data_IF_599072034584
#
_entry.id   IF_599072034584
#
_cell.length_a   1.000
_cell.length_b   1.000
_cell.length_c   1.000
_cell.angle_alpha   90.00
_cell.angle_beta   90.00
_cell.angle_gamma   90.00
#
_symmetry.space_group_name_H-M   'P 1'
#
loop_
_entity.id
_entity.type
_entity.pdbx_description
1 polymer ?
#
# COMPACT_ATOMS: atom_id res chain seq x y z
N UNK A 1 44.93 44.91 -41.40
CA UNK A 1 46.27 44.27 -41.66
C UNK A 1 45.36 43.32 -41.90
N UNK A 2 45.09 42.44 -43.06
CA UNK A 2 46.42 41.76 -44.11
C UNK A 2 46.40 39.89 -42.85
N UNK A 3 44.91 39.63 -43.44
CA UNK A 3 45.36 38.22 -44.64
C UNK A 3 45.61 36.71 -43.85
N UNK A 4 45.14 35.74 -44.52
CA UNK A 4 45.58 35.33 -45.28
C UNK A 4 44.40 33.85 -46.07
N UNK A 5 43.75 33.55 -46.84
CA UNK A 5 43.73 31.99 -48.01
C UNK A 5 42.87 30.80 -47.00
N UNK A 6 42.95 29.43 -47.72
CA UNK A 6 42.35 29.30 -49.27
C UNK A 6 41.54 27.92 -49.39
N UNK A 7 40.83 27.90 -49.93
CA UNK A 7 40.04 26.50 -50.60
C UNK A 7 41.16 25.23 -50.87
N UNK A 8 40.67 23.89 -50.57
CA UNK A 8 39.07 23.86 -51.43
C UNK A 8 39.60 22.06 -51.55
N UNK A 9 38.17 21.74 -52.48
CA UNK A 9 37.99 20.50 -53.15
C UNK A 9 38.52 18.85 -52.93
N UNK A 10 37.52 18.22 -52.57
CA UNK A 10 36.49 16.97 -53.17
C UNK A 10 37.61 15.77 -53.42
N UNK A 11 37.14 14.71 -53.75
CA UNK A 11 36.65 13.72 -54.67
C UNK A 11 37.72 12.31 -54.56
N UNK A 12 37.33 11.08 -54.84
CA UNK A 12 37.55 9.78 -55.60
C UNK A 12 36.47 8.70 -55.04
N UNK A 13 36.16 8.20 -56.09
CA UNK A 13 35.41 7.17 -56.21
C UNK A 13 35.69 6.04 -57.16
N UNK A 14 34.94 4.57 -56.98
CA UNK A 14 35.22 3.26 -57.29
C UNK A 14 34.23 1.97 -56.45
N UNK A 15 33.25 1.70 -57.18
CA UNK A 15 32.73 0.74 -58.49
C UNK A 15 33.32 -0.41 -58.82
N UNK A 16 32.78 -1.16 -58.94
CA UNK A 16 32.58 -2.37 -59.44
C UNK A 16 31.73 -3.59 -59.60
N UNK A 17 31.30 -4.52 -59.97
CA UNK A 17 30.48 -4.58 -61.29
C UNK A 17 29.66 -5.64 -61.84
N UNK A 18 28.41 -5.64 -62.46
CA UNK A 18 27.34 -6.76 -62.76
C UNK A 18 25.83 -6.68 -62.10
N UNK A 19 24.52 -6.76 -62.07
CA UNK A 19 23.92 -7.58 -63.84
C UNK A 19 24.07 -9.15 -63.84
N UNK A 20 23.02 -9.64 -63.92
CA UNK A 20 21.46 -9.49 -64.02
C UNK A 20 20.80 -10.78 -64.20
N UNK A 21 19.17 -10.78 -63.98
CA UNK A 21 17.90 -11.62 -64.41
C UNK A 21 18.36 -13.50 -64.31
N UNK A 22 18.07 -14.30 -64.09
CA UNK A 22 16.17 -14.64 -64.82
C UNK A 22 15.37 -15.45 -63.36
N UNK A 23 14.20 -16.05 -63.28
CA UNK A 23 13.14 -16.31 -64.13
C UNK A 23 11.62 -15.46 -63.50
N UNK A 24 10.32 -15.57 -64.43
CA UNK A 24 9.60 -15.07 -63.60
C UNK A 24 8.82 -16.00 -62.92
N UNK A 25 7.89 -15.67 -61.66
CA UNK A 25 6.33 -15.98 -61.75
C UNK A 25 5.07 -14.80 -62.24
N UNK A 26 4.45 -15.14 -63.28
CA UNK A 26 3.11 -13.90 -63.27
C UNK A 26 2.19 -14.28 -62.45
N UNK A 27 1.55 -13.85 -61.64
CA UNK A 27 0.76 -13.77 -61.04
C UNK A 27 -0.60 -12.55 -61.15
N UNK A 28 -1.72 -12.61 -61.66
CA UNK A 28 -2.47 -12.25 -62.57
C UNK A 28 -3.59 -11.11 -61.72
N UNK A 29 -3.96 -10.17 -62.40
CA UNK A 29 -4.57 -8.91 -62.08
C UNK A 29 -6.12 -9.08 -61.91
N UNK A 30 -6.47 -9.61 -60.87
CA UNK A 30 -8.08 -9.48 -61.01
C UNK A 30 -9.04 -9.99 -59.60
N UNK A 31 -8.39 -9.11 -58.42
CA UNK A 31 -8.74 -8.91 -56.79
C UNK A 31 -8.44 -7.86 -56.61
N UNK A 32 -7.89 -6.63 -56.74
CA UNK A 32 -7.59 -5.80 -56.25
C UNK A 32 -8.39 -4.59 -56.47
N UNK A 33 -9.82 -4.47 -56.04
CA UNK A 33 -11.10 -4.45 -55.59
C UNK A 33 -11.90 -4.42 -54.61
N UNK A 34 -11.09 -5.23 -53.91
CA UNK A 34 -12.11 -5.66 -52.35
C UNK A 34 -11.59 -5.43 -50.69
N UNK A 35 -10.33 -5.11 -51.08
CA UNK A 35 -9.58 -4.79 -49.63
C UNK A 35 -8.95 -3.49 -49.46
N UNK A 36 -9.76 -2.27 -49.81
CA UNK A 36 -9.44 -0.96 -49.62
C UNK A 36 -10.49 0.19 -48.98
N UNK A 37 -11.26 -1.08 -48.62
CA UNK A 37 -12.90 -0.67 -47.66
C UNK A 37 -12.64 -1.08 -46.46
N UNK A 38 -12.08 -1.90 -45.36
CA UNK A 38 -12.43 -2.04 -44.19
C UNK A 38 -11.24 -1.79 -43.51
N UNK A 39 -10.13 -0.86 -44.10
CA UNK A 39 -9.14 -0.23 -42.91
C UNK A 39 -9.24 1.29 -42.93
N UNK A 40 -10.56 0.93 -41.79
CA UNK A 40 -11.49 1.94 -41.20
C UNK A 40 -12.46 2.18 -40.48
N UNK A 41 -11.90 2.63 -39.01
CA UNK A 41 -12.66 2.07 -38.18
C UNK A 41 -11.94 0.79 -37.32
N UNK A 42 -11.00 0.52 -37.14
CA UNK A 42 -10.44 -0.39 -35.72
C UNK A 42 -9.42 0.20 -34.72
N UNK A 43 -9.73 1.47 -34.86
CA UNK A 43 -8.33 2.55 -34.15
C UNK A 43 -9.14 3.27 -32.88
N UNK A 44 -9.94 2.59 -32.28
CA UNK A 44 -10.12 3.19 -30.66
C UNK A 44 -10.94 2.24 -30.22
N UNK A 45 -10.62 1.96 -28.94
CA UNK A 45 -11.20 0.93 -28.07
C UNK A 45 -10.11 -0.26 -27.85
N UNK A 46 -8.99 0.27 -28.22
CA UNK A 46 -8.18 -1.27 -27.33
C UNK A 46 -6.86 -0.66 -26.60
N UNK A 47 -6.99 0.95 -25.69
CA UNK A 47 -5.93 0.41 -24.76
C UNK A 47 -7.14 -0.39 -23.54
N UNK A 48 -6.89 -1.62 -23.02
CA UNK A 48 -6.56 -2.17 -22.09
C UNK A 48 -6.52 -1.64 -20.98
N UNK A 49 -7.62 -0.75 -20.34
CA UNK A 49 -7.65 -0.85 -18.64
C UNK A 49 -6.66 -1.95 -18.10
N UNK A 50 -5.60 -2.33 -18.07
CA UNK A 50 -4.82 -2.93 -16.85
C UNK A 50 -5.50 -2.15 -15.84
N UNK A 51 -6.34 -2.85 -14.56
CA UNK A 51 -6.49 -2.67 -13.70
C UNK A 51 -5.42 -2.85 -12.54
N UNK A 52 -4.45 -2.25 -12.63
CA UNK A 52 -3.28 -2.52 -11.81
C UNK A 52 -3.99 -2.27 -9.96
N UNK A 53 -5.10 -3.18 -9.18
CA UNK A 53 -5.20 -3.23 -8.54
C UNK A 53 -3.86 -3.40 -7.44
N UNK A 54 -3.39 -2.99 -6.46
CA UNK A 54 -2.23 -2.98 -5.45
C UNK A 54 -2.70 -4.55 -4.80
N UNK A 55 -2.08 -5.00 -3.17
CA UNK A 55 -2.51 -5.80 -2.67
C UNK A 55 -3.62 -5.61 -2.49
N UNK A 56 -4.41 -6.54 -2.55
CA UNK A 56 -5.99 -6.53 -2.11
C UNK A 56 -5.77 -7.26 -1.27
N UNK A 57 -6.40 -6.73 0.48
CA UNK A 57 -6.12 -7.06 1.53
C UNK A 57 -7.74 -7.33 2.07
N UNK A 58 -8.17 -8.42 2.26
CA UNK A 58 -9.24 -8.78 2.76
C UNK A 58 -9.19 -8.79 4.33
N UNK A 59 -10.09 -7.40 4.91
CA UNK A 59 -9.72 -6.49 6.41
C UNK A 59 -11.33 -7.44 6.72
N UNK A 60 -12.59 -8.33 6.69
CA UNK A 60 -13.34 -8.83 7.39
C UNK A 60 -13.11 -9.96 8.33
N UNK A 61 -13.99 -9.32 9.47
CA UNK A 61 -13.87 -9.95 10.96
C UNK A 61 -12.10 -9.85 11.62
N UNK A 62 -11.50 -8.67 11.18
CA UNK A 62 -10.20 -8.55 12.36
C UNK A 62 -10.34 -7.22 12.78
N UNK A 63 -10.01 -7.27 13.90
CA UNK A 63 -9.46 -6.96 15.26
C UNK A 63 -9.20 -5.22 14.36
N UNK A 64 -9.20 -3.72 14.85
CA UNK A 64 -8.83 -2.71 14.42
C UNK A 64 -8.81 -1.59 15.35
N UNK A 65 -8.08 -0.43 15.45
CA UNK A 65 -8.61 0.73 16.44
C UNK A 65 -8.60 1.54 15.63
N UNK A 66 -10.07 2.62 15.93
CA UNK A 66 -9.88 3.74 15.71
C UNK A 66 -9.53 4.86 16.10
N UNK A 67 -8.69 5.72 15.09
CA UNK A 67 -7.87 6.68 15.45
C UNK A 67 -8.17 8.18 14.20
N UNK A 68 -9.31 8.79 14.95
CA UNK A 68 -10.33 10.28 14.12
C UNK A 68 -10.87 9.23 13.69
N UNK A 69 -10.98 9.57 12.37
CA UNK A 69 -11.94 9.04 10.81
C UNK A 69 -11.33 7.82 10.43
N UNK A 70 -9.78 7.10 10.47
CA UNK A 70 -9.64 5.98 10.18
C UNK A 70 -9.49 4.79 10.91
N UNK A 71 -9.59 3.70 10.26
CA UNK A 71 -9.53 2.62 11.10
C UNK A 71 -8.19 1.44 11.13
N UNK A 72 -6.94 1.61 11.66
CA UNK A 72 -6.18 0.96 12.05
C UNK A 72 -5.40 -0.96 12.47
N UNK A 73 -5.59 -1.32 11.55
CA UNK A 73 -5.49 -2.82 11.35
C UNK A 73 -3.88 -2.91 11.49
N UNK A 74 -3.71 -3.92 12.48
CA UNK A 74 -1.92 -4.49 12.91
C UNK A 74 -1.95 -5.96 11.72
N UNK A 75 -1.37 -5.81 10.73
CA UNK A 75 -0.88 -6.74 10.01
C UNK A 75 -0.55 -7.93 10.42
N UNK A 76 0.23 -7.84 11.73
CA UNK A 76 1.01 -9.01 12.43
C UNK A 76 0.32 -9.66 13.02
N UNK A 77 -0.78 -8.90 13.99
CA UNK A 77 -2.18 -9.43 14.72
C UNK A 77 -3.14 -9.80 13.80
N UNK A 78 -3.33 -9.10 12.74
CA UNK A 78 -3.87 -10.36 11.89
C UNK A 78 -3.42 -11.83 11.16
N UNK A 79 -2.40 -11.74 10.95
CA UNK A 79 -1.87 -13.25 10.70
C UNK A 79 -1.73 -13.74 12.09
N UNK A 80 -1.27 -13.60 13.22
CA UNK A 80 -1.63 -14.14 14.52
C UNK A 80 -3.00 -14.53 14.66
N UNK A 81 -4.03 -14.29 14.75
CA UNK A 81 -5.57 -14.43 14.47
C UNK A 81 -5.96 -15.70 14.03
N UNK A 82 -5.28 -15.79 12.69
CA UNK A 82 -5.40 -17.34 11.99
C UNK A 82 -3.95 -18.26 12.51
N UNK A 83 -3.32 -18.20 13.06
CA UNK A 83 -2.29 -18.49 13.43
C UNK A 83 -1.09 -18.66 12.87
N UNK A 84 -0.50 -17.80 12.17
CA UNK A 84 0.33 -17.49 11.43
C UNK A 84 1.52 -16.46 12.13
N UNK A 85 2.48 -16.15 11.77
CA UNK A 85 3.66 -15.71 12.66
C UNK A 85 3.57 -14.38 11.80
N UNK A 86 4.61 -13.22 12.40
CA UNK A 86 4.02 -11.65 12.01
C UNK A 86 4.82 -11.58 10.37
N UNK A 87 5.50 -12.77 9.80
CA UNK A 87 6.43 -12.73 8.42
C UNK A 87 5.86 -13.95 7.36
N UNK A 88 4.62 -14.38 8.25
CA UNK A 88 3.85 -15.66 7.30
C UNK A 88 2.43 -15.22 7.71
N UNK A 89 1.41 -15.94 6.11
CA UNK A 89 -0.12 -16.10 6.04
C UNK A 89 -0.36 -14.64 5.10
N UNK A 90 -1.43 -14.29 5.13
CA UNK A 90 -2.11 -13.99 4.22
C UNK A 90 -2.50 -12.22 4.14
N UNK A 91 -1.89 -11.94 5.45
CA UNK A 91 -1.40 -10.50 5.81
C UNK A 91 0.24 -10.10 5.82
N UNK A 92 1.15 -10.95 5.97
CA UNK A 92 2.13 -10.98 5.42
C UNK A 92 2.72 -9.69 4.31
N UNK A 93 2.30 -8.76 4.44
CA UNK A 93 2.22 -8.15 2.83
C UNK A 93 3.81 -7.34 2.82
N UNK A 94 4.23 -7.83 1.33
CA UNK A 94 5.83 -7.19 1.28
C UNK A 94 5.73 -5.93 0.92
N UNK A 95 6.99 -4.95 1.28
CA UNK A 95 7.04 -3.69 1.32
C UNK A 95 8.20 -2.77 0.90
N UNK A 96 9.16 -3.98 0.55
CA UNK A 96 10.72 -3.80 -0.41
C UNK A 96 10.59 -2.50 -1.11
N UNK A 97 11.02 -1.58 -1.46
CA UNK A 97 11.04 -0.83 -2.87
C UNK A 97 10.75 -1.66 -4.15
N UNK A 98 11.27 -2.86 -4.12
CA UNK A 98 10.94 -3.57 -5.45
C UNK A 98 9.26 -4.23 -5.88
N UNK A 99 8.90 -4.72 -4.57
CA UNK A 99 7.72 -4.80 -4.68
C UNK A 99 6.71 -4.21 -4.62
N UNK A 100 6.46 -2.64 -4.21
CA UNK A 100 5.79 -1.54 -4.07
C UNK A 100 6.21 -0.94 -5.61
N UNK A 101 6.72 -1.42 -6.30
CA UNK A 101 7.03 -0.62 -8.02
C UNK A 101 6.28 -0.21 -8.62
N UNK A 102 5.07 -1.07 -8.37
CA UNK A 102 3.83 -0.74 -9.36
C UNK A 102 2.51 -0.47 -8.61
N UNK A 103 2.38 0.24 -7.35
CA UNK A 103 2.28 0.62 -6.61
C UNK A 103 1.82 2.25 -6.39
N UNK A 104 0.28 2.73 -6.25
CA UNK A 104 0.76 4.24 -5.63
C UNK A 104 1.71 4.58 -4.16
N UNK A 105 2.97 5.03 -4.30
CA UNK A 105 3.62 5.46 -3.41
C UNK A 105 3.62 6.91 -2.91
N UNK A 106 3.40 7.49 -1.88
CA UNK A 106 3.55 8.85 -1.57
C UNK A 106 4.44 9.13 -1.04
N UNK A 107 5.39 8.14 0.14
CA UNK A 107 6.91 8.40 0.34
C UNK A 107 7.55 6.93 0.61
N UNK A 108 9.05 7.36 0.36
CA UNK A 108 9.73 6.23 0.51
C UNK A 108 11.39 6.79 0.47
N UNK A 109 11.73 5.96 1.29
CA UNK A 109 13.35 6.25 2.34
C UNK A 109 14.05 5.56 1.24
N UNK A 110 14.12 4.75 0.03
CA UNK A 110 14.70 4.28 -0.89
C UNK A 110 15.93 4.95 -1.75
N UNK A 111 16.89 5.29 -1.23
CA UNK A 111 18.69 5.84 -1.15
C UNK A 111 18.97 5.85 -2.96
N UNK A 112 18.07 5.14 -3.81
CA UNK A 112 18.51 4.86 -5.22
C UNK A 112 16.91 5.09 -6.85
N UNK A 113 17.38 6.16 -7.16
CA UNK A 113 16.71 6.12 -8.04
C UNK A 113 14.57 6.37 -8.40
N UNK A 114 14.33 6.58 -9.17
CA UNK A 114 12.80 5.87 -9.13
C UNK A 114 12.57 4.59 -9.24
N UNK A 115 12.47 4.29 -8.32
CA UNK A 115 12.14 2.70 -7.80
C UNK A 115 10.42 2.71 -8.20
N UNK A 116 9.38 3.87 -7.58
CA UNK A 116 8.10 3.90 -7.87
C UNK A 116 8.05 4.86 -9.05
N UNK A 117 7.45 4.72 -10.10
CA UNK A 117 6.80 5.89 -10.61
C UNK A 117 4.88 5.69 -10.41
N UNK A 118 4.36 6.56 -9.76
CA UNK A 118 2.51 6.50 -9.99
C UNK A 118 2.34 6.56 -10.94
N UNK A 119 1.27 6.71 -11.42
CA UNK A 119 0.15 6.63 -12.33
C UNK A 119 -0.19 8.46 -12.92
N UNK A 120 0.01 8.60 -14.30
CA UNK A 120 -0.37 9.77 -14.68
C UNK A 120 -1.48 10.54 -14.25
N UNK A 121 -0.98 11.78 -13.66
CA UNK A 121 -2.31 12.37 -12.77
C UNK A 121 -2.42 12.04 -11.05
N UNK A 122 -0.60 12.07 -10.72
CA UNK A 122 -0.31 11.61 -9.51
C UNK A 122 1.24 12.22 -9.12
N UNK A 123 0.99 12.14 -8.11
CA UNK A 123 2.52 13.10 -7.41
C UNK A 123 3.20 12.19 -7.85
N UNK A 124 4.50 11.90 -7.55
CA UNK A 124 5.98 10.91 -7.15
C UNK A 124 6.34 10.67 -5.70
N UNK A 125 6.00 9.81 -5.20
CA UNK A 125 6.27 9.33 -4.12
C UNK A 125 7.31 10.45 -3.63
N UNK A 126 7.55 11.08 -2.27
CA UNK A 126 8.34 11.74 -2.05
C UNK A 126 9.37 11.37 -0.72
N UNK A 127 10.45 12.00 -1.01
CA UNK A 127 11.91 11.28 -0.29
C UNK A 127 11.70 11.45 1.30
N UNK A 128 11.43 10.14 1.75
CA UNK A 128 11.10 10.40 3.31
C UNK A 128 13.27 9.89 3.86
N UNK A 129 13.35 11.06 5.09
CA UNK A 129 14.51 10.67 4.95
C UNK A 129 15.02 9.83 5.85
N UNK A 130 16.23 9.40 5.82
CA UNK A 130 17.12 8.68 6.77
C UNK A 130 16.86 7.94 7.70
N UNK A 131 16.66 9.31 8.77
CA UNK A 131 16.68 9.83 10.47
C UNK A 131 18.11 9.98 11.13
N UNK A 132 18.62 8.78 10.44
CA UNK A 132 20.66 8.92 10.58
C UNK A 132 21.02 9.83 10.28
N UNK A 133 20.67 10.31 9.16
CA UNK A 133 21.87 11.51 8.90
C UNK A 133 20.34 12.47 8.23
N UNK A 134 19.98 13.76 8.14
CA UNK A 134 19.21 14.72 7.74
C UNK A 134 17.91 15.03 9.12
N UNK A 135 16.88 14.95 8.34
CA UNK A 135 15.73 15.33 9.63
C UNK A 135 15.19 14.50 9.92
N UNK A 136 14.51 14.45 11.69
CA UNK A 136 14.00 13.09 11.92
C UNK A 136 12.61 13.33 12.10
N UNK A 137 11.92 14.28 11.41
CA UNK A 137 10.72 13.79 10.47
C UNK A 137 10.12 14.12 9.36
N UNK A 138 9.01 14.22 8.90
CA UNK A 138 9.01 14.62 7.99
C UNK A 138 7.80 14.85 7.82
N UNK A 139 7.50 15.30 6.42
CA UNK A 139 5.67 16.25 5.80
C UNK A 139 6.18 16.57 4.24
N UNK A 140 5.45 16.61 3.45
CA UNK A 140 5.49 16.53 2.22
C UNK A 140 6.10 17.87 1.84
N UNK A 141 6.88 18.30 0.99
CA UNK A 141 7.48 19.71 1.29
C UNK A 141 8.04 19.55 -0.89
N UNK A 142 8.20 21.01 -1.09
CA UNK A 142 8.98 21.32 -2.25
C UNK A 142 10.08 20.62 -2.35
N UNK A 143 11.03 20.31 -1.13
CA UNK A 143 12.65 20.02 -0.93
C UNK A 143 12.87 18.65 -0.71
N UNK A 144 11.54 17.50 -0.78
CA UNK A 144 11.79 16.51 -0.96
C UNK A 144 10.30 16.06 -1.79
N UNK A 145 10.16 16.84 -2.48
CA UNK A 145 9.20 16.52 -3.61
C UNK A 145 9.93 15.78 -4.94
N UNK A 146 9.34 14.80 -5.49
CA UNK A 146 10.04 14.58 -6.87
C UNK A 146 9.25 14.88 -8.28
N UNK A 147 8.49 15.94 -7.82
CA UNK A 147 7.58 15.84 -9.09
C UNK A 147 6.60 15.45 -9.20
N UNK A 148 5.98 16.19 -10.08
CA UNK A 148 3.88 15.04 -10.68
C UNK A 148 4.07 14.83 -12.03
N UNK A 149 3.44 13.53 -11.84
CA UNK A 149 3.82 12.66 -13.29
C UNK A 149 2.09 13.03 -13.73
N UNK A 150 2.19 13.65 -15.02
CA UNK A 150 1.20 13.99 -15.75
C UNK A 150 0.14 15.81 -15.35
N UNK A 151 -0.82 15.62 -14.76
CA UNK A 151 -1.65 17.08 -14.82
C UNK A 151 -2.08 17.01 -13.46
N UNK A 152 -2.44 17.78 -12.18
CA UNK A 152 -3.38 17.16 -11.02
C UNK A 152 -3.27 18.76 -11.09
N UNK A 153 -4.97 18.88 -11.11
CA UNK A 153 -5.78 20.35 -10.31
C UNK A 153 -5.22 20.71 -9.21
N UNK A 154 -5.15 21.47 -8.60
CA UNK A 154 -4.76 22.17 -7.47
C UNK A 154 -3.73 22.26 -6.68
N UNK A 155 -2.53 21.69 -7.16
CA UNK A 155 -1.18 20.79 -6.89
C UNK A 155 -0.97 21.29 -5.60
N UNK A 156 -0.76 21.16 -4.62
CA UNK A 156 -0.55 21.77 -3.19
C UNK A 156 0.86 21.10 -3.05
N UNK A 157 1.62 22.57 -2.90
CA UNK A 157 2.69 21.91 -2.22
C UNK A 157 3.44 21.37 -0.95
N UNK A 158 2.94 21.28 -0.46
CA UNK A 158 2.57 20.23 0.71
C UNK A 158 2.10 19.50 1.49
N UNK A 159 1.67 18.55 -0.25
CA UNK A 159 0.78 17.53 -0.02
C UNK A 159 1.22 16.69 -1.17
N UNK A 160 1.04 15.42 -0.83
CA UNK A 160 1.23 14.07 -1.81
C UNK A 160 -1.06 14.29 -2.28
N UNK A 161 -0.44 14.85 -3.98
CA UNK A 161 -1.65 14.40 -4.70
C UNK A 161 -2.00 13.71 -5.59
N UNK A 162 -3.59 13.43 -5.62
CA UNK A 162 -3.74 12.74 -7.01
C UNK A 162 -5.59 13.20 -7.89
N UNK A 163 -5.20 13.75 -9.22
CA UNK A 163 -6.81 13.67 -10.11
C UNK A 163 -7.57 11.73 -9.63
N UNK A 164 -8.99 12.17 -8.98
CA UNK A 164 -9.78 11.15 -8.95
C UNK A 164 -9.71 9.89 -9.99
N UNK A 165 -9.77 10.82 -11.25
CA UNK A 165 -9.40 10.02 -12.43
C UNK A 165 -8.29 8.73 -12.83
N UNK A 166 -7.20 9.56 -11.84
CA UNK A 166 -6.12 8.60 -12.28
C UNK A 166 -6.25 7.51 -10.53
N UNK A 167 -7.01 7.91 -9.62
CA UNK A 167 -6.98 7.16 -8.06
C UNK A 167 -8.28 6.24 -8.76
N UNK A 168 -9.59 6.75 -9.39
CA UNK A 168 -10.41 5.14 -9.55
C UNK A 168 -9.85 4.16 -10.62
N UNK A 169 -8.67 4.77 -11.52
CA UNK A 169 -8.21 3.78 -12.44
C UNK A 169 -7.37 3.18 -11.56
N UNK A 170 -6.34 3.22 -10.71
CA UNK A 170 -5.77 2.26 -9.91
C UNK A 170 -6.73 1.63 -8.85
N UNK A 171 -7.74 2.17 -8.20
CA UNK A 171 -8.27 1.35 -7.11
C UNK A 171 -9.28 0.06 -8.18
N UNK A 172 -9.50 0.42 -9.11
CA UNK A 172 -10.39 -0.68 -10.29
C UNK A 172 -11.71 -0.87 -9.65
N UNK A 173 -12.26 0.03 -8.78
CA UNK A 173 -13.58 -0.84 -8.08
C UNK A 173 -13.64 -0.69 -6.88
N UNK A 174 -12.31 -1.15 -6.06
CA UNK A 174 -12.17 -1.98 -4.92
C UNK A 174 -12.10 -0.36 -3.61
N UNK A 175 -11.72 -0.68 -2.26
CA UNK A 175 -11.89 0.33 -1.35
C UNK A 175 -10.27 0.80 -1.05
N UNK A 176 -10.28 2.23 -1.13
CA UNK A 176 -8.53 2.68 -0.97
C UNK A 176 -8.49 2.30 0.52
N UNK A 177 -7.11 1.55 0.69
CA UNK A 177 -6.37 1.29 1.86
C UNK A 177 -4.72 2.20 1.78
N UNK A 178 -4.51 2.41 2.74
CA UNK A 178 -2.83 2.97 3.08
C UNK A 178 -2.45 2.41 4.23
N UNK A 179 -0.75 1.92 3.28
CA UNK A 179 -0.29 0.55 3.62
C UNK A 179 0.67 1.41 4.35
N UNK A 180 1.47 0.98 5.49
CA UNK A 180 2.73 1.63 6.25
C UNK A 180 3.29 0.88 7.04
N UNK A 181 4.84 0.28 6.82
CA UNK A 181 5.49 -0.36 7.55
C UNK A 181 6.71 0.49 8.08
N UNK A 182 6.61 0.21 9.36
CA UNK A 182 7.28 0.55 10.28
C UNK A 182 8.82 0.31 10.57
N UNK A 183 9.90 1.13 10.29
CA UNK A 183 11.13 0.00 10.14
C UNK A 183 12.35 1.41 11.07
N UNK A 184 11.95 1.62 12.41
CA UNK A 184 12.61 2.34 13.18
C UNK A 184 13.88 1.20 13.47
N UNK A 185 14.56 2.10 14.47
CA UNK A 185 16.03 1.31 15.01
C UNK A 185 15.82 -0.13 15.68
N UNK A 186 15.29 -1.36 15.21
CA UNK A 186 15.41 -2.39 16.15
C UNK A 186 16.62 -2.72 16.92
N UNK A 187 16.80 -2.06 17.69
CA UNK A 187 17.93 -2.41 18.81
C UNK A 187 17.59 -1.27 20.01
N UNK A 188 18.05 -2.00 20.94
CA UNK A 188 17.77 -0.86 22.63
C UNK A 188 16.36 -0.81 23.03
N UNK A 189 16.18 -0.56 23.67
CA UNK A 189 15.02 0.21 24.08
C UNK A 189 13.63 0.73 23.78
N UNK A 190 12.71 0.79 24.04
CA UNK A 190 11.30 0.84 23.50
C UNK A 190 11.22 2.32 22.82
N UNK A 191 11.76 3.12 23.15
CA UNK A 191 11.97 4.70 22.84
C UNK A 191 12.52 4.44 21.33
N UNK A 192 13.35 3.51 20.96
CA UNK A 192 13.89 3.41 19.47
C UNK A 192 13.14 2.37 18.49
N UNK A 193 11.70 1.86 19.19
CA UNK A 193 10.76 0.79 18.15
C UNK A 193 9.72 1.80 17.60
N UNK A 194 9.48 3.10 18.12
CA UNK A 194 8.36 3.85 18.06
C UNK A 194 8.15 5.43 17.23
N UNK A 195 7.70 5.38 16.74
CA UNK A 195 6.79 6.70 15.49
C UNK A 195 6.34 7.31 16.03
N UNK A 196 6.14 8.69 15.94
CA UNK A 196 5.01 9.63 15.75
C UNK A 196 4.34 9.45 14.20
N UNK A 197 3.04 9.45 14.20
CA UNK A 197 1.95 9.22 12.90
C UNK A 197 0.75 10.15 12.77
N UNK A 198 1.24 10.99 11.88
CA UNK A 198 -0.66 11.84 11.63
C UNK A 198 -0.96 11.70 10.29
N UNK A 199 -2.16 11.95 9.88
CA UNK A 199 -2.32 11.99 8.43
C UNK A 199 -3.44 12.54 8.06
N UNK A 200 -3.76 13.74 7.24
CA UNK A 200 -5.14 14.53 7.09
C UNK A 200 -5.52 14.35 5.39
N UNK A 201 -6.61 13.70 4.88
CA UNK A 201 -6.86 13.70 4.10
C UNK A 201 -7.90 14.59 3.11
N UNK A 202 -8.65 15.32 2.32
CA UNK A 202 -9.25 16.33 2.01
C UNK A 202 -9.66 16.13 0.17
N UNK A 203 -10.50 16.51 -0.65
CA UNK A 203 -10.85 16.66 -1.98
C UNK A 203 -10.85 17.74 -2.43
N UNK A 204 -10.80 18.60 -3.14
CA UNK A 204 -11.23 19.94 -4.06
C UNK A 204 -11.88 19.71 -5.10
N UNK A 205 -12.49 20.17 -5.54
CA UNK A 205 -13.19 20.49 -6.82
C UNK A 205 -12.78 21.13 -8.13
N UNK A 206 -12.89 21.39 -9.00
CA UNK A 206 -12.12 22.16 -10.52
C UNK A 206 -12.23 23.84 -10.07
N UNK A 207 -12.35 23.97 -9.42
CA UNK A 207 -12.21 25.70 -8.79
C UNK A 207 -11.09 25.50 -7.37
N UNK A 208 -10.78 24.54 -6.84
CA UNK A 208 -10.48 24.68 -5.76
C UNK A 208 -11.07 25.12 -4.42
N UNK A 209 -12.45 24.43 -4.20
CA UNK A 209 -13.05 24.47 -3.06
C UNK A 209 -13.14 22.62 -2.97
N UNK A 210 -13.32 23.03 -1.23
CA UNK A 210 -13.49 21.70 -0.62
C UNK A 210 -14.78 20.59 -1.07
N UNK A 211 -14.73 19.41 -1.03
CA UNK A 211 -15.84 18.89 -1.79
C UNK A 211 -15.60 17.52 -0.25
N UNK A 212 -16.91 17.88 -0.06
CA UNK A 212 -17.41 17.32 1.88
C UNK A 212 -16.07 17.99 3.06
N UNK A 213 -16.50 16.75 3.76
CA UNK A 213 -15.48 16.74 4.95
C UNK A 213 -13.83 16.40 4.87
N UNK A 214 -12.89 16.43 5.32
CA UNK A 214 -11.70 16.12 5.60
C UNK A 214 -11.51 14.97 6.16
N UNK A 215 -10.57 14.22 6.11
CA UNK A 215 -10.40 12.58 7.24
C UNK A 215 -9.10 12.63 7.54
N UNK A 216 -9.47 12.13 8.98
CA UNK A 216 -7.96 12.19 9.94
C UNK A 216 -7.47 10.95 10.86
N UNK A 217 -6.31 10.52 10.13
CA UNK A 217 -5.60 9.47 11.40
C UNK A 217 -5.16 10.37 12.62
N UNK A 218 -5.84 10.38 13.64
CA UNK A 218 -5.63 11.61 14.63
C UNK A 218 -5.49 10.52 15.80
N UNK A 219 -5.02 11.02 16.59
CA UNK A 219 -4.56 9.99 18.06
C UNK A 219 -5.68 11.24 19.33
N UNK A 220 -6.61 11.73 18.43
CA UNK A 220 -7.85 12.58 19.12
C UNK A 220 -7.01 13.63 20.15
N UNK A 221 -6.37 14.08 20.19
CA UNK A 221 -6.29 14.84 21.57
C UNK A 221 -5.85 13.46 22.94
N UNK A 222 -5.68 12.56 22.56
CA UNK A 222 -5.37 11.15 23.70
C UNK A 222 -3.98 11.91 24.07
N UNK A 223 -3.47 10.72 25.24
CA UNK A 223 -2.44 10.02 25.38
C UNK A 223 -1.20 9.45 24.96
N UNK A 224 -0.17 9.75 24.17
CA UNK A 224 0.72 9.53 22.96
C UNK A 224 1.32 7.87 23.96
N UNK A 225 0.80 6.79 24.13
CA UNK A 225 0.85 5.28 24.43
C UNK A 225 0.61 4.59 23.61
N UNK A 226 0.32 2.84 24.23
CA UNK A 226 0.59 1.90 23.35
C UNK A 226 -1.52 2.00 23.50
N UNK A 227 -2.60 2.03 22.43
CA UNK A 227 -3.99 1.60 22.86
C UNK A 227 -4.21 0.94 23.86
N UNK A 228 -3.31 -0.50 24.22
CA UNK A 228 -3.61 -1.71 25.20
C UNK A 228 -3.34 -0.60 27.34
N UNK A 229 -2.02 0.26 26.88
CA UNK A 229 -1.99 0.76 28.02
C UNK A 229 -2.69 2.69 28.25
N UNK A 230 -3.67 2.52 27.87
CA UNK A 230 -4.27 3.64 27.41
C UNK A 230 -4.06 5.15 27.20
N UNK A 231 -3.22 4.49 26.08
CA UNK A 231 -3.06 5.67 24.85
C UNK A 231 -4.35 6.16 24.12
N UNK A 232 -4.08 7.20 23.14
CA UNK A 232 -5.60 7.43 22.50
C UNK A 232 -6.02 5.90 21.36
N UNK A 233 -6.95 6.42 20.80
CA UNK A 233 -7.53 5.51 19.98
C UNK A 233 -8.83 4.63 20.65
N UNK A 234 -9.61 3.54 20.09
CA UNK A 234 -10.67 3.05 20.86
C UNK A 234 -10.40 1.81 19.53
N UNK A 235 -10.32 0.53 20.74
CA UNK A 235 -10.45 -0.26 20.21
C UNK A 235 -11.92 -0.98 19.39
N UNK A 236 -12.09 -1.37 18.04
CA UNK A 236 -13.26 -1.81 17.52
C UNK A 236 -14.43 -0.57 17.81
N UNK A 237 -13.85 0.82 17.63
CA UNK A 237 -14.46 1.79 17.57
C UNK A 237 -15.12 2.53 16.24
N UNK A 238 -16.52 3.21 16.22
CA UNK A 238 -16.89 4.07 14.81
C UNK A 238 -15.92 5.21 14.54
N UNK A 239 -15.96 5.19 13.70
CA UNK A 239 -15.06 6.16 13.15
C UNK A 239 -15.76 7.91 13.00
N UNK A 240 -17.07 7.26 12.83
CA UNK A 240 -18.51 8.45 12.40
C UNK A 240 -18.80 8.99 13.63
N UNK A 241 -18.45 8.90 14.75
CA UNK A 241 -18.35 9.62 15.53
C UNK A 241 -17.34 10.84 15.82
N UNK A 242 -15.91 10.84 15.12
CA UNK A 242 -15.18 12.26 14.67
C UNK A 242 -15.56 12.89 13.60
N UNK A 243 -14.87 14.18 13.55
CA UNK A 243 -15.20 15.29 12.59
C UNK A 243 -13.86 16.20 12.60
N UNK A 244 -13.56 15.69 11.24
CA UNK A 244 -12.20 16.18 11.00
C UNK A 244 -12.41 18.11 10.72
N UNK A 245 -13.46 18.46 10.42
CA UNK A 245 -13.81 19.65 9.39
C UNK A 245 -13.73 19.37 8.35
N UNK A 246 -13.09 20.39 7.62
CA UNK A 246 -13.03 20.42 6.46
C UNK A 246 -11.76 21.12 5.40
N UNK A 247 -10.75 20.41 4.50
CA UNK A 247 -9.87 21.03 4.00
C UNK A 247 -8.73 20.42 4.64
N UNK A 248 -7.57 21.09 4.59
CA UNK A 248 -6.53 21.31 4.99
C UNK A 248 -5.98 21.51 6.82
N UNK A 249 -5.21 21.04 7.52
CA UNK A 249 -5.54 21.05 9.04
C UNK A 249 -4.10 20.87 9.48
N UNK A 250 -3.96 20.68 10.45
CA UNK A 250 -2.28 20.16 11.65
C UNK A 250 -2.67 19.65 12.71
N UNK A 251 -2.08 18.76 13.14
CA UNK A 251 -2.00 18.27 14.26
C UNK A 251 -2.49 19.08 15.62
N UNK A 252 -2.74 18.80 16.85
CA UNK A 252 -2.90 19.66 17.54
C UNK A 252 -2.39 18.86 18.79
N UNK A 253 -1.57 19.83 20.28
CA UNK A 253 -1.44 18.93 21.51
C UNK A 253 -2.49 19.81 22.31
N UNK A 254 -3.47 19.15 23.09
CA UNK A 254 -4.76 19.59 23.87
C UNK A 254 -4.47 20.02 25.12
N UNK A 255 -3.46 18.68 25.44
CA UNK A 255 -3.07 19.05 26.57
C UNK A 255 -1.18 18.84 27.19
N UNK A 256 -0.64 18.49 28.01
CA UNK A 256 0.37 18.34 28.56
C UNK A 256 0.41 16.56 28.45
N UNK A 257 1.27 16.20 27.50
CA UNK A 257 0.89 14.54 27.39
C UNK A 257 0.28 14.06 26.62
N UNK A 258 -0.71 14.98 25.55
CA UNK A 258 -1.88 14.90 24.77
C UNK A 258 -1.59 15.08 23.79
N UNK A 259 -1.87 14.61 22.69
CA UNK A 259 -1.43 14.84 21.29
C UNK A 259 -2.26 14.51 19.94
N UNK A 260 -2.55 14.38 18.96
CA UNK A 260 -2.98 14.25 17.51
C UNK A 260 -2.25 13.09 16.97
N UNK A 261 -1.08 13.07 17.33
CA UNK A 261 -0.06 12.22 16.88
C UNK A 261 -0.50 10.59 17.44
N UNK A 262 -0.68 9.78 16.67
CA UNK A 262 -1.23 8.28 16.67
C UNK A 262 0.37 7.51 17.42
N UNK A 263 0.44 6.69 18.43
CA UNK A 263 1.91 6.23 17.97
C UNK A 263 1.99 4.92 17.18
N UNK A 264 2.92 4.70 16.63
CA UNK A 264 3.53 3.67 15.80
C UNK A 264 4.74 3.03 15.98
N UNK A 265 4.02 1.63 16.79
CA UNK A 265 5.33 0.83 16.56
C UNK A 265 5.28 0.01 18.11
N UNK A 266 6.11 -0.31 18.56
CA UNK A 266 6.49 -1.27 19.73
C UNK A 266 5.80 -2.78 19.59
N UNK A 267 5.91 -3.68 20.62
CA UNK A 267 5.28 -4.56 20.73
C UNK A 267 3.56 -4.64 21.12
N UNK A 268 2.89 -5.34 21.29
CA UNK A 268 1.74 -4.71 21.78
C UNK A 268 1.15 -6.93 21.99
N UNK A 269 0.59 -6.87 23.29
CA UNK A 269 0.45 -8.09 23.45
C UNK A 269 -1.58 -8.27 22.86
N UNK A 270 -2.15 -9.36 22.39
CA UNK A 270 -3.49 -9.70 22.38
C UNK A 270 -3.70 -10.43 23.16
N UNK A 271 -5.19 -10.40 24.34
CA UNK A 271 -5.91 -11.66 24.40
C UNK A 271 -6.69 -12.40 23.56
N UNK A 272 -7.21 -13.34 23.46
CA UNK A 272 -7.73 -14.61 22.84
C UNK A 272 -8.68 -15.75 23.39
N UNK A 273 -9.74 -16.10 23.16
CA UNK A 273 -10.46 -16.94 23.93
C UNK A 273 -12.22 -16.94 23.09
N UNK A 274 -12.53 -18.26 23.59
CA UNK A 274 -13.70 -18.55 23.55
C UNK A 274 -14.89 -17.30 23.30
N UNK A 275 -14.90 -16.28 24.25
CA UNK A 275 -15.61 -15.23 24.58
C UNK A 275 -15.52 -14.10 23.53
N UNK A 276 -14.11 -13.98 22.97
CA UNK A 276 -13.75 -12.85 22.17
C UNK A 276 -13.70 -13.15 20.36
N UNK A 277 -14.26 -12.10 19.74
CA UNK A 277 -14.69 -12.73 18.49
C UNK A 277 -13.20 -12.16 17.61
N UNK A 278 -12.86 -11.39 18.23
CA UNK A 278 -11.10 -11.35 17.47
C UNK A 278 -10.64 -11.19 18.63
N UNK A 279 -9.15 -11.58 18.84
CA UNK A 279 -8.27 -10.60 19.08
C UNK A 279 -8.17 -9.28 19.82
N UNK A 280 -7.96 -8.88 21.34
CA UNK A 280 -7.96 -8.00 22.07
C UNK A 280 -6.74 -7.47 22.47
N UNK A 281 -6.15 -6.09 22.21
CA UNK A 281 -5.30 -5.21 22.93
C UNK A 281 -4.99 -5.19 24.18
N UNK A 282 -4.00 -6.14 24.95
CA UNK A 282 -3.88 -6.09 26.50
C UNK A 282 -2.44 -5.94 26.70
N UNK A 283 -2.20 -4.85 27.95
CA UNK A 283 -0.59 -4.83 28.32
C UNK A 283 0.01 -6.46 27.93
N UNK A 284 1.39 -6.21 27.76
CA UNK A 284 2.02 -7.89 27.82
C UNK A 284 2.75 -7.97 29.43
N UNK A 285 2.24 -9.17 29.40
CA UNK A 285 2.51 -9.75 31.27
C UNK A 285 1.27 -9.86 31.68
N UNK A 286 0.20 -8.76 31.45
CA UNK A 286 -1.25 -9.03 32.12
C UNK A 286 -1.69 -10.45 32.19
N UNK A 287 -2.64 -10.83 33.24
CA UNK A 287 -3.71 -11.96 33.53
C UNK A 287 -4.55 -11.68 32.79
N UNK A 288 -5.26 -13.05 31.96
CA UNK A 288 -6.41 -13.05 30.98
C UNK A 288 -7.76 -12.25 31.63
N UNK A 289 -8.20 -11.03 31.17
CA UNK A 289 -9.51 -10.64 31.80
C UNK A 289 -10.94 -11.45 31.16
N UNK A 290 -10.47 -12.29 30.01
CA UNK A 290 -11.80 -13.09 30.12
C UNK A 290 -12.06 -14.70 30.22
N UNK A 291 -13.31 -15.67 30.69
CA UNK A 291 -13.07 -16.53 31.12
C UNK A 291 -12.63 -17.89 29.72
N UNK A 292 -11.66 -18.24 30.08
CA UNK A 292 -10.26 -19.25 29.45
C UNK A 292 -9.79 -18.56 28.24
N UNK A 293 -9.05 -17.09 28.32
CA UNK A 293 -8.62 -15.99 27.67
C UNK A 293 -7.31 -16.63 27.81
N UNK A 294 -6.63 -16.29 27.07
CA UNK A 294 -4.86 -16.42 27.01
C UNK A 294 -4.20 -15.15 26.18
N UNK A 295 -3.64 -14.49 26.67
CA UNK A 295 -2.64 -13.45 26.27
C UNK A 295 -1.66 -13.91 25.67
N UNK A 296 -1.26 -13.67 24.33
CA UNK A 296 -0.19 -13.53 23.39
C UNK A 296 1.25 -13.54 24.30
N UNK A 297 2.08 -13.93 23.17
CA UNK A 297 3.66 -13.09 23.32
C UNK A 297 3.75 -12.20 23.11
N UNK A 298 4.35 -11.07 23.22
CA UNK A 298 5.28 -9.57 22.27
C UNK A 298 5.11 -10.07 21.27
N UNK A 299 3.85 -9.06 20.55
CA UNK A 299 3.99 -9.06 18.78
C UNK A 299 4.44 -7.88 18.38
N UNK A 300 5.46 -8.28 17.54
CA UNK A 300 6.16 -6.55 17.18
C UNK A 300 5.72 -6.13 16.21
N UNK A 301 5.84 -4.87 15.97
CA UNK A 301 5.01 -3.69 14.90
C UNK A 301 6.40 -2.66 14.07
N UNK A 302 7.40 -3.25 14.64
CA UNK A 302 8.99 -2.42 14.02
C UNK A 302 9.22 -3.93 12.92
N UNK A 303 8.87 -3.92 12.21
CA UNK A 303 8.85 -5.07 11.43
C UNK A 303 9.79 -5.00 10.11
N UNK A 304 10.17 -3.97 10.48
CA UNK A 304 11.36 -3.41 9.10
C UNK A 304 10.91 -2.99 7.88
N UNK A 305 12.05 -2.29 6.62
CA UNK A 305 11.22 -2.05 5.59
C UNK A 305 11.06 -3.30 4.30
N UNK A 306 10.67 -4.77 5.13
CA UNK A 306 10.45 -5.63 4.03
C UNK A 306 8.69 -6.18 4.45
N UNK A 307 8.55 -5.68 5.36
CA UNK A 307 6.75 -5.93 5.80
C UNK A 307 6.10 -4.91 6.58
N UNK A 308 4.48 -4.60 5.80
CA UNK A 308 3.69 -4.03 5.79
C UNK A 308 3.11 -3.93 7.85
N UNK A 309 3.26 -3.02 8.39
CA UNK A 309 2.97 -3.14 9.55
C UNK A 309 1.51 -2.81 9.96
N UNK A 310 1.21 -1.83 9.38
CA UNK A 310 0.08 -1.36 9.65
C UNK A 310 -1.12 -1.18 8.34
N UNK A 311 -2.14 -1.03 8.10
CA UNK A 311 -3.67 -1.29 7.18
C UNK A 311 -4.16 0.00 7.78
N UNK A 312 -4.28 1.18 7.51
CA UNK A 312 -4.94 2.30 7.18
C UNK A 312 -6.32 2.23 6.23
N UNK A 313 -7.56 2.43 6.62
CA UNK A 313 -8.61 2.57 6.19
C UNK A 313 -9.51 4.17 6.66
N UNK A 314 -10.15 4.43 6.19
CA UNK A 314 -10.82 5.75 5.93
C UNK A 314 -12.40 5.11 5.85
N UNK A 315 -13.13 4.68 6.43
CA UNK A 315 -14.72 4.19 5.56
C UNK A 315 -15.13 5.41 5.02
N UNK A 316 -15.51 6.61 6.19
CA UNK A 316 -16.06 8.24 5.23
C UNK A 316 -15.59 8.62 4.02
N UNK A 317 -14.12 8.43 3.65
CA UNK A 317 -13.42 8.89 2.87
C UNK A 317 -13.67 7.74 1.41
N UNK A 318 -13.45 6.52 1.86
CA UNK A 318 -14.36 5.75 0.65
C UNK A 318 -15.61 5.84 0.34
N UNK A 319 -16.74 6.38 1.35
CA UNK A 319 -17.92 6.43 0.75
C UNK A 319 -17.87 7.56 0.15
N UNK A 320 -17.18 8.85 0.12
CA UNK A 320 -17.52 9.83 -0.28
C UNK A 320 -16.71 9.50 -1.68
N UNK A 321 -15.75 9.22 -1.91
CA UNK A 321 -15.01 8.62 -2.81
C UNK A 321 -15.77 7.64 -4.03
N UNK A 322 -16.31 6.41 -3.60
CA UNK A 322 -17.53 5.84 -4.57
C UNK A 322 -18.63 6.88 -4.66
N UNK A 323 -19.24 7.61 -3.61
CA UNK A 323 -19.98 8.50 -4.58
C UNK A 323 -19.77 9.67 -5.88
N UNK A 324 -18.12 9.97 -5.76
CA UNK A 324 -18.06 10.81 -6.69
C UNK A 324 -17.35 10.10 -7.89
N UNK A 325 -16.60 8.79 -7.78
CA UNK A 325 -16.27 8.12 -8.65
C UNK A 325 -17.75 7.34 -9.69
N UNK A 326 -18.91 7.37 -8.72
CA UNK A 326 -20.16 7.11 -9.50
C UNK A 326 -21.16 8.29 -10.37
N UNK A 327 -20.82 9.70 -9.16
CA UNK A 327 -21.89 10.62 -9.87
C UNK A 327 -21.49 11.39 -11.05
N UNK A 328 -19.74 11.44 -11.63
CA UNK A 328 -19.06 11.92 -11.63
C UNK A 328 -18.40 11.97 -13.25
N UNK A 329 -18.35 12.55 -13.84
CA UNK A 329 -17.60 12.05 -15.89
C UNK A 329 -16.40 11.80 -15.20
N UNK A 330 -15.55 11.28 -16.20
CA UNK A 330 -14.05 11.02 -15.81
C UNK A 330 -13.47 12.55 -16.31
N UNK A 331 -13.79 13.59 -16.97
CA UNK A 331 -13.47 14.63 -17.34
C UNK A 331 -13.75 15.11 -16.21
N UNK A 332 -14.74 15.35 -15.52
CA UNK A 332 -15.11 15.88 -14.12
C UNK A 332 -14.28 15.60 -13.06
N UNK A 333 -13.42 13.94 -12.67
CA UNK A 333 -12.72 13.44 -12.25
C UNK A 333 -11.39 13.62 -12.38
N UNK A 334 -10.84 13.67 -13.36
CA UNK A 334 -9.49 14.49 -14.12
C UNK A 334 -9.25 16.06 -13.48
N UNK A 335 -10.34 16.58 -12.66
CA UNK A 335 -10.18 18.20 -12.50
C UNK A 335 -10.61 18.23 -10.97
N UNK A 336 -11.27 17.14 -10.09
CA UNK A 336 -10.80 16.99 -8.75
C UNK A 336 -9.81 16.46 -8.21
N UNK A 337 -9.16 16.91 -7.16
CA UNK A 337 -8.43 16.00 -6.51
C UNK A 337 -7.83 15.91 -4.91
N UNK A 338 -7.61 14.88 -4.93
CA UNK A 338 -7.49 14.15 -2.63
C UNK A 338 -6.25 14.28 -3.20
N UNK A 339 -6.03 15.29 -1.35
CA UNK A 339 -4.72 16.06 -1.20
C UNK A 339 -4.58 15.14 -0.07
N UNK A 340 -2.90 14.65 0.32
CA UNK A 340 -2.83 13.99 1.42
C UNK A 340 -1.84 14.47 2.17
N UNK A 341 -2.14 14.64 3.18
CA UNK A 341 -0.70 15.26 4.14
C UNK A 341 -0.94 14.40 5.03
N UNK A 342 0.64 13.88 4.86
CA UNK A 342 1.07 13.01 6.16
C UNK A 342 2.59 13.46 6.74
N UNK A 343 2.64 12.80 8.15
CA UNK A 343 3.09 13.79 8.95
C UNK A 343 3.70 12.80 9.58
N UNK A 344 5.42 11.97 9.73
CA UNK A 344 5.90 11.39 10.82
C UNK A 344 6.91 11.56 11.28
N UNK A 345 7.01 11.40 12.44
CA UNK A 345 8.29 12.01 13.49
C UNK A 345 7.69 12.95 13.88
N UNK A 346 7.99 13.39 15.52
CA UNK A 346 7.40 15.16 16.23
C UNK A 346 8.71 14.99 17.16
N UNK A 347 8.96 16.33 17.53
CA UNK A 347 9.96 17.15 18.44
C UNK A 347 9.77 17.78 19.25
N UNK A 348 10.66 18.14 20.47
CA UNK A 348 9.91 19.14 20.83
C UNK A 348 10.08 20.62 20.65
N UNK A 349 9.65 21.51 21.18
CA UNK A 349 9.21 23.01 21.00
C UNK A 349 10.54 23.66 20.81
N UNK A 350 11.53 23.28 21.17
CA UNK A 350 13.33 24.01 21.82
C UNK A 350 14.10 24.06 21.26
N UNK A 351 13.76 23.41 19.99
CA UNK A 351 14.17 23.40 18.73
C UNK A 351 13.64 24.74 17.65
N UNK A 352 14.08 25.69 17.76
CA UNK A 352 13.79 27.28 16.97
C UNK A 352 13.44 26.90 15.36
N UNK A 353 14.33 25.53 15.05
CA UNK A 353 14.04 25.45 13.18
C UNK A 353 13.35 24.62 12.98
N UNK A 354 12.40 24.50 14.02
CA UNK A 354 11.31 22.66 13.68
C UNK A 354 10.09 23.73 13.25
N UNK A 355 9.15 23.14 12.28
CA UNK A 355 7.76 23.53 11.50
C UNK A 355 7.14 23.13 13.15
N UNK A 356 5.95 23.96 13.20
CA UNK A 356 5.59 24.44 14.94
C UNK A 356 4.53 23.34 15.04
N UNK A 357 4.01 22.55 13.16
CA UNK A 357 3.09 21.77 13.59
C UNK A 357 3.80 20.33 13.20
N UNK A 358 5.11 20.17 13.39
CA UNK A 358 5.68 18.97 13.73
C UNK A 358 6.32 18.72 15.33
N UNK A 359 5.51 19.49 16.49
CA UNK A 359 5.60 19.57 17.29
C UNK A 359 4.88 18.35 18.56
N UNK A 360 5.51 18.30 19.43
CA UNK A 360 4.19 17.51 19.91
C UNK A 360 4.70 17.62 21.78
N UNK A 361 5.77 17.87 21.87
CA UNK A 361 6.60 17.94 23.71
C UNK A 361 5.98 16.72 24.33
N UNK A 362 6.74 15.75 24.01
CA UNK A 362 5.64 14.59 24.66
C UNK A 362 7.38 13.66 25.50
N UNK A 363 6.88 13.62 26.47
CA UNK A 363 8.15 12.96 27.75
C UNK A 363 7.30 11.87 28.23
N UNK A 364 7.08 10.86 27.89
CA UNK A 364 6.80 9.69 28.06
C UNK A 364 7.69 8.09 27.72
N UNK A 365 8.56 8.25 27.43
CA UNK A 365 9.26 6.87 27.25
C UNK A 365 9.16 5.88 25.73
N UNK A 366 8.23 6.85 24.89
CA UNK A 366 8.34 6.21 23.35
C UNK A 366 8.71 6.94 22.63
N UNK A 367 9.39 6.44 21.56
CA UNK A 367 10.04 6.86 20.33
C UNK A 367 8.97 8.03 19.36
N UNK A 368 9.00 9.13 19.66
CA UNK A 368 8.31 10.22 18.50
C UNK A 368 9.25 10.35 17.14
N UNK A 369 10.44 10.02 17.02
CA UNK A 369 10.98 10.76 15.74
C UNK A 369 11.92 9.87 14.99
N UNK A 370 11.71 9.77 13.69
CA UNK A 370 12.26 8.80 12.75
C UNK A 370 13.87 8.64 12.93
N UNK A 371 14.58 7.62 12.97
CA UNK A 371 15.62 7.22 12.87
C UNK A 371 16.04 6.22 12.48
N UNK A 372 15.80 5.50 11.38
CA UNK A 372 16.35 4.57 10.87
C UNK A 372 15.71 4.57 8.93
N UNK A 373 14.71 5.34 9.33
CA UNK A 373 14.26 5.99 7.65
C UNK A 373 13.99 5.21 6.19
N UNK A 374 13.62 4.00 6.20
CA UNK A 374 13.00 3.15 5.29
C UNK A 374 11.50 3.18 5.31
N UNK A 375 10.95 4.05 5.80
CA UNK A 375 9.34 3.94 6.25
C UNK A 375 9.07 4.33 5.09
N UNK A 376 7.87 3.96 4.44
CA UNK A 376 7.53 3.88 3.07
C UNK A 376 5.93 3.63 3.32
N UNK A 377 4.49 4.53 2.64
CA UNK A 377 3.49 4.73 3.10
C UNK A 377 3.20 4.41 1.27
N UNK A 378 1.80 3.49 1.13
CA UNK A 378 1.47 3.38 -0.38
C UNK A 378 0.14 3.16 0.33
N UNK A 379 -0.28 3.19 -1.00
CA UNK A 379 -1.97 3.26 -1.44
C UNK A 379 -2.06 1.79 -2.23
N UNK A 380 -2.70 0.58 -1.49
CA UNK A 380 -3.48 -0.40 -2.38
C UNK A 380 -5.11 -0.30 -2.03
N UNK A 381 -5.20 -1.67 -2.40
CA UNK A 381 -6.61 -2.04 -2.15
C UNK A 381 -7.07 -2.92 -1.04
N UNK A 382 -8.04 -2.35 -0.47
CA UNK A 382 -9.45 -3.47 0.57
C UNK A 382 -10.76 -3.71 0.67
N UNK A 383 -10.82 -5.03 0.84
CA UNK A 383 -12.33 -5.41 1.00
C UNK A 383 -13.02 -5.22 2.14
N UNK A 384 -13.82 -4.96 2.46
CA UNK A 384 -14.55 -5.03 3.90
C UNK A 384 -15.97 -5.17 3.56
N UNK A 385 -15.89 -6.95 3.80
CA UNK A 385 -17.73 -7.43 3.25
C UNK A 385 -18.32 -7.47 4.70
N UNK A 386 -19.32 -6.62 4.18
CA UNK A 386 -20.73 -6.59 5.17
C UNK A 386 -21.19 -8.00 5.42
N UNK A 387 -21.16 -8.02 7.05
CA UNK A 387 -21.79 -9.86 7.46
C UNK A 387 -22.65 -10.71 6.49
N UNK A 388 -23.87 -10.11 5.78
CA UNK A 388 -24.71 -9.97 4.82
C UNK A 388 -24.48 -10.79 3.45
N UNK A 389 -23.06 -10.59 3.01
CA UNK A 389 -22.42 -10.80 1.75
C UNK A 389 -21.81 -12.51 1.53
N UNK A 390 -22.83 -13.55 1.08
CA UNK A 390 -22.46 -14.77 1.15
C UNK A 390 -21.43 -15.13 0.17
N UNK A 391 -20.97 -14.33 -0.92
CA UNK A 391 -20.12 -13.83 -1.78
C UNK A 391 -18.65 -13.45 -1.25
N UNK A 392 -18.72 -12.64 -0.62
CA UNK A 392 -17.41 -11.57 0.62
C UNK A 392 -17.15 -12.90 1.49
N UNK A 393 -16.88 -14.05 1.13
CA UNK A 393 -16.00 -14.96 2.50
C UNK A 393 -14.88 -14.29 2.82
N UNK A 394 -14.87 -14.57 4.19
CA UNK A 394 -13.24 -14.13 4.88
C UNK A 394 -11.99 -15.38 4.56
N UNK A 395 -11.12 -14.89 4.53
CA UNK A 395 -9.88 -15.36 4.28
C UNK A 395 -10.03 -16.92 4.68
N UNK A 396 -10.65 -18.17 3.31
CA UNK A 396 -10.65 -19.82 3.87
C UNK A 396 -9.49 -20.08 4.17
N UNK A 397 -9.39 -20.28 5.75
CA UNK A 397 -8.04 -21.07 6.00
C UNK A 397 -8.39 -22.50 6.05
N UNK A 398 -7.75 -23.04 5.47
CA UNK A 398 -8.12 -24.73 5.17
C UNK A 398 -8.42 -25.40 6.42
N UNK A 399 -9.32 -25.65 7.08
CA UNK A 399 -9.81 -25.87 7.86
C UNK A 399 -8.75 -27.34 8.41
N UNK A 400 -7.90 -27.67 9.32
CA UNK A 400 -7.12 -29.17 9.52
C UNK A 400 -7.69 -29.94 9.16
N UNK A 401 -8.83 -30.27 9.15
CA UNK A 401 -9.72 -31.02 8.70
C UNK A 401 -9.84 -31.59 7.26
N UNK A 402 -9.76 -30.71 6.35
CA UNK A 402 -9.27 -30.34 5.28
C UNK A 402 -7.81 -30.87 4.20
N UNK A 403 -7.08 -30.60 5.17
CA UNK A 403 -5.59 -30.89 5.09
C UNK A 403 -5.41 -32.09 5.62
N UNK A 404 -6.12 -32.93 6.20
CA UNK A 404 -5.96 -34.03 6.95
C UNK A 404 -6.86 -35.24 5.28
N UNK A 405 -7.84 -34.51 5.45
CA UNK A 405 -9.14 -35.64 4.13
C UNK A 405 -7.67 -35.43 2.74
N UNK A 406 -6.78 -34.27 2.71
CA UNK A 406 -5.72 -34.11 1.40
C UNK A 406 -4.74 -34.52 1.29
N UNK A 407 -4.20 -35.06 2.82
CA UNK A 407 -3.16 -36.23 2.92
C UNK A 407 -3.54 -37.55 2.87
N UNK A 408 -4.65 -37.81 3.44
CA UNK A 408 -5.09 -39.50 2.89
C UNK A 408 -5.78 -39.71 1.36
N UNK A 409 -6.12 -38.56 0.95
CA UNK A 409 -6.60 -38.85 -0.85
C UNK A 409 -4.82 -38.94 -1.26
N UNK A 410 -4.19 -38.49 -0.84
CA UNK A 410 -2.72 -38.32 -1.39
C UNK A 410 -1.81 -39.95 -0.22
N UNK A 411 -2.44 -40.30 0.25
CA UNK A 411 -1.82 -41.69 0.67
C UNK A 411 -2.55 -42.69 0.23
N UNK A 412 -3.72 -42.57 -0.16
CA UNK A 412 -4.19 -43.54 -0.88
C UNK A 412 -4.21 -44.24 -2.12
N UNK A 413 -3.81 -42.76 -2.86
CA UNK A 413 -2.96 -42.75 -4.00
C UNK A 413 -1.34 -43.37 -4.22
N UNK A 414 -0.95 -43.11 -3.41
CA UNK A 414 0.46 -43.86 -3.71
C UNK A 414 0.21 -44.94 -2.73
N UNK A 415 -0.88 -45.60 -2.25
CA UNK A 415 -0.95 -47.71 -2.07
C UNK A 415 -1.73 -47.94 -3.45
N UNK A 416 -2.88 -46.81 -3.89
CA UNK A 416 -3.10 -47.58 -5.19
C UNK A 416 -1.85 -47.94 -6.08
N UNK A 417 -1.10 -47.36 -6.67
CA UNK A 417 0.33 -46.89 -7.45
C UNK A 417 1.02 -47.99 -7.55
N UNK A 418 1.82 -48.22 -5.91
CA UNK A 418 2.07 -49.19 -5.52
C UNK A 418 1.47 -50.73 -5.23
N UNK A 419 0.16 -50.91 -5.61
CA UNK A 419 -0.57 -51.76 -6.24
C UNK A 419 -0.84 -52.39 -7.46
N UNK A 420 -0.54 -51.56 -8.44
CA UNK A 420 -0.78 -51.38 -9.71
C UNK A 420 0.77 -51.89 -9.70
N UNK A 421 2.50 -51.59 -9.78
CA UNK A 421 3.67 -51.34 -10.30
C UNK A 421 3.60 -53.13 -9.35
N UNK A 422 2.94 -53.36 -8.36
CA UNK A 422 3.33 -55.35 -7.91
C UNK A 422 2.33 -55.90 -9.06
N UNK A 423 1.28 -55.61 -9.41
CA UNK A 423 0.46 -56.45 -10.07
C UNK A 423 1.54 -56.52 -11.92
N UNK A 424 2.00 -55.17 -12.00
CA UNK A 424 3.05 -55.74 -13.47
C UNK A 424 4.13 -56.37 -13.61
N UNK A 425 4.70 -56.43 -12.37
CA UNK A 425 5.86 -57.59 -11.82
C UNK A 425 5.35 -58.71 -11.73
N UNK A 426 4.08 -59.32 -11.32
CA UNK A 426 3.94 -60.83 -11.55
C UNK A 426 3.58 -60.87 -12.78
N UNK A 427 2.78 -60.02 -13.40
CA UNK A 427 2.37 -60.49 -14.75
C UNK A 427 4.02 -60.66 -15.70
N UNK A 428 4.86 -60.26 -15.37
CA UNK A 428 5.95 -60.03 -16.34
C UNK A 428 6.75 -61.65 -16.49
N UNK A 429 7.07 -61.77 -15.02
CA UNK A 429 7.21 -63.56 -14.86
C UNK A 429 6.66 -64.59 -15.63
N UNK A 430 5.57 -64.34 -16.04
CA UNK A 430 4.75 -65.53 -17.13
C UNK A 430 4.89 -65.71 -18.17
N UNK A 431 5.85 -64.39 -19.00
CA UNK A 431 6.07 -64.71 -19.92
C UNK A 431 7.35 -65.58 -20.18
N UNK A 432 8.21 -65.94 -19.43
CA UNK A 432 9.22 -66.58 -19.82
C UNK A 432 9.31 -68.02 -19.58
N UNK A 433 8.30 -68.67 -19.34
CA UNK A 433 8.08 -69.88 -19.12
C UNK A 433 7.09 -70.91 -20.72
N UNK A 434 7.95 -70.48 -21.81
CA UNK A 434 7.15 -71.17 -23.18
C UNK A 434 8.30 -70.86 -24.37
#
# INVERSE_FOLDING_TARGET
>A
MISLNILGVARKMLIFHGWQEFQHVKFDRTEEISMKRVIGAILSAAFGLASHAGPLVNLTGLGYVQYGDALSYSMPVANYQFGYNTNNGPFAIPSTPGQISSLTVLGTGSNGGPVTTNFDGMDRAYDTPSGVSGATYFYADPSNSRGTDGTVANNGANTWDTSLLALRSFLAGEQMAVFFNNNQVNSGDASNQNLAAWARVWITDAAGANVGSAYELSNMGGAYNLVSQGGGGVFLGDPTAYDAGFGAGNPTNTAAGSTDFVLAGGAICVETGPALPVPVPVPCGSAPASPGGTVSSAINHNLGADHVAYTILFPELNAALGGLFAGLTDAELASHTMHVDVRLGCRNTTDPTLNPWMSCDLANGFGTALNNGYEQFFIGAAVICPPTDPTCAPPQVPEPGSLALFSLALATLSLATHRATRRRKGARDKTTLA
#
